data_IF_554762120240
#
_entry.id   IF_554762120240
#
_cell.length_a   1.000
_cell.length_b   1.000
_cell.length_c   1.000
_cell.angle_alpha   90.00
_cell.angle_beta   90.00
_cell.angle_gamma   90.00
#
_symmetry.space_group_name_H-M   'P 1'
#
loop_
_entity.id
_entity.type
_entity.pdbx_description
1 polymer ?
#
# COMPACT_ATOMS: atom_id res chain seq x y z
N UNK A 1 -11.57 2.45 -23.23
CA UNK A 1 -10.49 2.70 -24.12
C UNK A 1 -10.34 3.90 -24.04
N UNK A 2 -11.13 4.81 -24.18
CA UNK A 2 -11.07 6.23 -24.26
C UNK A 2 -10.48 7.02 -22.62
N UNK A 3 -10.99 6.71 -21.67
CA UNK A 3 -10.60 7.09 -20.31
C UNK A 3 -9.63 6.47 -19.90
N UNK A 4 -9.37 5.24 -20.30
CA UNK A 4 -7.87 4.51 -20.05
C UNK A 4 -6.67 5.22 -20.64
N UNK A 5 -6.93 5.44 -21.61
CA UNK A 5 -5.90 6.51 -22.34
C UNK A 5 -5.42 7.82 -21.87
N UNK A 6 -6.78 8.22 -21.44
CA UNK A 6 -6.64 9.79 -20.69
C UNK A 6 -6.19 9.21 -19.21
N UNK A 7 -6.34 8.67 -18.71
CA UNK A 7 -5.68 7.85 -17.26
C UNK A 7 -3.98 8.10 -17.57
N UNK A 8 -3.73 6.90 -18.89
CA UNK A 8 -2.02 6.93 -18.91
C UNK A 8 -1.56 7.55 -19.51
N UNK A 9 -2.35 8.84 -20.69
CA UNK A 9 -1.43 10.10 -21.01
C UNK A 9 -1.42 11.04 -19.90
N UNK A 10 -2.48 11.43 -18.80
CA UNK A 10 -2.01 11.82 -17.58
C UNK A 10 -0.85 11.11 -16.73
N UNK A 11 -0.50 10.06 -16.45
CA UNK A 11 0.14 9.31 -16.26
C UNK A 11 2.07 9.73 -16.53
N UNK A 12 2.10 9.77 -17.48
CA UNK A 12 2.91 9.26 -18.57
C UNK A 12 3.36 11.15 -18.56
N UNK A 13 2.97 12.04 -18.96
CA UNK A 13 2.78 13.26 -18.77
C UNK A 13 3.80 13.80 -16.92
N UNK A 14 2.90 13.41 -16.16
CA UNK A 14 3.49 13.94 -14.57
C UNK A 14 4.45 13.34 -14.03
N UNK A 15 4.27 11.39 -14.55
CA UNK A 15 5.33 10.58 -13.60
C UNK A 15 6.88 11.66 -13.92
N UNK A 16 7.30 11.43 -15.05
CA UNK A 16 9.30 11.95 -14.97
C UNK A 16 8.68 13.57 -13.55
N UNK A 17 8.43 14.29 -13.92
CA UNK A 17 8.47 15.57 -13.03
C UNK A 17 8.59 15.16 -11.53
N UNK A 18 7.31 14.37 -11.73
CA UNK A 18 7.10 13.69 -10.19
C UNK A 18 8.55 12.95 -9.47
N UNK A 19 9.45 11.98 -10.26
CA UNK A 19 10.48 11.08 -10.10
C UNK A 19 11.47 11.90 -9.88
N UNK A 20 11.92 12.72 -10.98
CA UNK A 20 12.93 14.00 -10.81
C UNK A 20 12.97 14.25 -9.35
N UNK A 21 11.58 14.94 -8.66
CA UNK A 21 11.81 15.93 -7.99
C UNK A 21 12.20 14.90 -6.04
N UNK A 22 11.56 13.51 -6.30
CA UNK A 22 12.00 12.53 -5.71
C UNK A 22 13.05 12.44 -5.56
N UNK A 23 14.15 12.65 -6.71
CA UNK A 23 15.53 12.53 -7.00
C UNK A 23 16.66 13.63 -6.24
N UNK A 24 15.57 14.86 -6.40
CA UNK A 24 16.36 15.76 -5.92
C UNK A 24 15.71 16.07 -3.96
N UNK A 25 14.78 15.39 -3.53
CA UNK A 25 14.47 15.29 -2.04
C UNK A 25 15.88 14.17 -1.93
N UNK A 26 15.71 13.03 -2.32
CA UNK A 26 16.59 11.57 -1.82
C UNK A 26 18.45 12.23 -1.78
N UNK A 27 18.78 13.13 -2.61
CA UNK A 27 19.97 14.35 -2.49
C UNK A 27 19.72 15.15 -1.54
N UNK A 28 19.08 15.90 -1.06
CA UNK A 28 19.52 16.72 -0.17
C UNK A 28 19.36 16.21 1.11
N UNK A 29 18.56 15.06 1.40
CA UNK A 29 18.48 14.18 2.48
C UNK A 29 19.74 13.68 2.87
N UNK A 30 20.44 13.04 1.61
CA UNK A 30 21.81 12.23 1.71
C UNK A 30 23.00 13.87 1.88
N UNK A 31 23.21 14.94 1.75
CA UNK A 31 23.72 16.12 2.00
C UNK A 31 23.39 16.95 3.03
N UNK A 32 22.40 16.29 3.55
CA UNK A 32 22.16 16.91 5.47
C UNK A 32 22.11 16.29 5.88
N UNK A 33 22.64 14.87 5.79
CA UNK A 33 22.97 13.88 6.62
C UNK A 33 23.32 13.87 7.97
N UNK A 34 23.79 13.87 9.08
CA UNK A 34 24.50 13.82 10.02
C UNK A 34 26.32 13.54 9.96
N UNK A 35 27.14 13.67 9.61
CA UNK A 35 28.98 13.63 9.65
C UNK A 35 28.64 11.73 10.04
N UNK A 36 29.31 11.23 9.40
CA UNK A 36 29.18 9.54 9.34
C UNK A 36 28.24 8.84 9.11
N UNK A 37 27.06 9.56 9.21
CA UNK A 37 25.34 8.81 8.97
C UNK A 37 25.10 8.95 7.63
N UNK A 38 25.51 9.12 6.21
CA UNK A 38 25.12 9.07 5.01
C UNK A 38 24.75 8.23 4.54
N UNK A 39 25.86 6.86 4.86
CA UNK A 39 25.15 5.53 4.73
C UNK A 39 24.14 5.01 5.15
N UNK A 40 23.57 5.15 6.30
CA UNK A 40 22.65 4.95 6.95
C UNK A 40 21.12 5.77 6.36
N UNK A 41 21.43 7.00 5.96
CA UNK A 41 20.44 8.16 5.09
C UNK A 41 20.04 6.87 3.57
N UNK A 42 21.39 6.65 2.80
CA UNK A 42 21.23 6.03 1.57
C UNK A 42 20.33 4.85 1.73
N UNK A 43 20.15 4.19 2.82
CA UNK A 43 18.99 2.56 2.76
C UNK A 43 17.57 3.44 2.18
N UNK A 44 17.14 4.35 3.17
CA UNK A 44 15.88 5.11 2.93
C UNK A 44 16.09 4.90 1.33
N UNK A 45 17.02 6.32 0.74
CA UNK A 45 17.17 6.91 -0.45
C UNK A 45 16.88 5.76 -1.55
N UNK A 46 17.66 4.90 -1.26
CA UNK A 46 17.54 3.68 -1.99
C UNK A 46 16.10 2.98 -2.27
N UNK A 47 15.42 2.85 -1.71
CA UNK A 47 14.15 2.30 -1.85
C UNK A 47 13.21 3.15 -2.14
N UNK A 48 13.59 4.41 -1.71
CA UNK A 48 12.45 5.64 -2.37
C UNK A 48 12.86 6.01 -3.54
N UNK A 49 13.11 5.45 -4.16
CA UNK A 49 13.50 5.51 -5.76
C UNK A 49 12.80 4.81 -6.61
N UNK A 50 12.22 5.09 -7.90
CA UNK A 50 11.92 3.91 -9.00
C UNK A 50 10.25 3.55 -8.50
N UNK A 51 9.83 3.98 -7.97
CA UNK A 51 8.10 3.63 -7.86
C UNK A 51 7.78 3.85 -9.24
N UNK A 52 6.12 3.54 -9.51
CA UNK A 52 4.96 4.24 -10.34
C UNK A 52 4.55 5.87 -10.05
N UNK A 53 4.65 6.33 -9.15
CA UNK A 53 4.67 7.55 -8.59
C UNK A 53 2.98 7.39 -8.33
N UNK A 54 1.93 6.83 -8.32
CA UNK A 54 0.67 6.40 -8.69
C UNK A 54 -0.32 7.21 -7.39
N UNK A 55 0.27 7.68 -6.18
CA UNK A 55 -0.12 8.26 -5.15
C UNK A 55 -0.22 9.35 -5.26
N UNK A 56 1.50 9.90 -5.89
CA UNK A 56 1.90 11.01 -6.14
C UNK A 56 0.85 11.75 -7.18
N UNK A 57 0.61 10.77 -8.86
CA UNK A 57 -0.40 10.94 -9.91
C UNK A 57 -1.61 11.17 -9.38
N UNK A 58 -2.01 10.77 -8.29
CA UNK A 58 -3.54 10.32 -7.62
C UNK A 58 -4.03 12.22 -7.33
N UNK A 59 -2.98 12.48 -6.22
CA UNK A 59 -3.12 13.98 -5.53
C UNK A 59 -2.78 14.62 -6.83
N UNK A 60 -2.01 14.91 -7.84
CA UNK A 60 -1.62 15.94 -8.71
C UNK A 60 -3.41 15.46 -10.35
N UNK A 61 -4.36 14.64 -10.04
CA UNK A 61 -5.26 14.49 -10.81
C UNK A 61 -6.04 15.06 -9.31
N UNK A 62 -6.26 14.65 -8.22
CA UNK A 62 -7.18 15.54 -7.29
C UNK A 62 -7.65 16.88 -7.58
N UNK A 63 -5.89 17.42 -7.52
CA UNK A 63 -6.39 19.51 -7.76
C UNK A 63 -6.66 19.47 -8.88
N UNK A 64 -5.80 18.43 -10.36
CA UNK A 64 -6.24 18.86 -11.75
C UNK A 64 -7.99 18.42 -12.20
N UNK A 65 -9.10 18.35 -11.04
CA UNK A 65 -10.09 17.78 -11.40
C UNK A 65 -10.97 18.89 -11.22
N UNK A 66 -10.62 20.04 -10.06
CA UNK A 66 -10.89 20.76 -9.33
C UNK A 66 -10.14 22.28 -10.44
N UNK A 67 -9.12 22.62 -11.04
CA UNK A 67 -8.93 23.46 -11.34
C UNK A 67 -8.44 23.40 -12.88
N UNK A 68 -8.27 22.46 -13.56
CA UNK A 68 -7.65 22.22 -14.83
C UNK A 68 -6.47 22.47 -14.42
N UNK A 69 -5.44 22.19 -15.44
CA UNK A 69 -4.13 21.83 -15.90
C UNK A 69 -3.39 23.48 -15.02
N UNK A 70 -4.37 24.44 -14.97
CA UNK A 70 -3.63 25.78 -14.33
C UNK A 70 -3.38 25.28 -12.97
N UNK A 71 -1.83 25.16 -12.74
CA UNK A 71 -1.09 24.93 -11.47
C UNK A 71 -1.12 23.77 -10.91
N UNK A 72 -0.92 22.48 -11.62
CA UNK A 72 -1.43 21.25 -11.15
C UNK A 72 0.70 21.11 -10.51
N UNK A 73 1.58 22.10 -10.72
CA UNK A 73 2.40 22.16 -9.92
C UNK A 73 2.52 22.52 -8.52
N UNK A 74 1.27 23.36 -8.48
CA UNK A 74 1.47 23.72 -6.76
C UNK A 74 0.68 22.05 -6.04
N UNK A 75 0.15 21.26 -6.69
CA UNK A 75 0.37 19.42 -5.81
C UNK A 75 1.62 18.99 -5.91
N UNK A 76 2.32 19.39 -6.29
CA UNK A 76 3.71 18.47 -6.41
C UNK A 76 4.69 18.00 -4.96
N UNK A 77 4.47 18.79 -4.29
CA UNK A 77 4.50 19.05 -2.65
C UNK A 77 3.52 17.86 -1.81
N UNK A 78 2.58 18.40 -2.39
CA UNK A 78 1.52 17.02 -1.91
C UNK A 78 2.03 15.72 -2.42
N UNK A 79 2.21 15.62 -3.82
CA UNK A 79 2.10 14.43 -4.35
C UNK A 79 3.55 13.68 -4.37
N UNK A 80 4.36 14.42 -3.70
CA UNK A 80 6.00 14.29 -3.02
C UNK A 80 5.67 13.62 -1.47
N UNK A 81 5.24 14.47 -0.71
CA UNK A 81 4.85 14.30 0.23
C UNK A 81 4.41 12.67 0.71
N UNK A 82 3.25 11.73 -0.03
CA UNK A 82 2.67 10.83 -0.53
C UNK A 82 3.44 9.84 -0.97
N UNK A 83 4.34 10.18 -1.93
CA UNK A 83 5.44 9.32 -2.51
C UNK A 83 6.61 8.72 -1.19
N UNK A 84 6.92 10.09 -0.75
CA UNK A 84 8.06 9.34 0.81
C UNK A 84 7.21 9.03 1.51
N UNK A 85 6.17 9.31 2.22
CA UNK A 85 5.36 8.38 2.73
C UNK A 85 5.07 6.98 2.91
N UNK A 86 5.01 6.82 1.38
CA UNK A 86 4.52 5.79 0.93
C UNK A 86 5.71 4.33 0.99
N UNK A 87 7.25 5.07 0.90
CA UNK A 87 8.24 4.58 1.15
C UNK A 87 8.27 4.76 2.47
N UNK A 88 8.28 5.57 3.43
CA UNK A 88 7.94 5.14 4.84
C UNK A 88 7.44 4.04 5.73
N UNK A 89 6.21 3.84 4.97
CA UNK A 89 5.59 2.78 4.96
C UNK A 89 6.22 1.11 4.94
N UNK A 90 6.70 1.29 3.56
CA UNK A 90 7.55 0.31 2.61
C UNK A 90 8.43 -0.65 4.16
N UNK A 91 9.39 1.00 4.46
CA UNK A 91 10.22 0.34 5.34
C UNK A 91 9.71 -0.52 6.72
N UNK A 92 9.30 -0.31 7.15
CA UNK A 92 8.43 -0.70 8.10
C UNK A 92 7.68 -2.16 7.98
N UNK A 93 6.58 -2.07 6.71
CA UNK A 93 5.98 -3.12 6.36
C UNK A 93 6.92 -4.64 6.05
N UNK A 94 7.97 -4.26 4.90
CA UNK A 94 8.94 -5.01 4.57
C UNK A 94 10.09 -5.67 5.68
N UNK A 95 10.15 -5.21 7.42
CA UNK A 95 10.61 -5.41 8.28
C UNK A 95 9.47 -6.55 9.06
N UNK A 96 8.37 -6.04 9.37
CA UNK A 96 7.63 -7.22 9.77
C UNK A 96 7.30 -8.20 8.84
N UNK A 97 6.87 -8.16 7.78
CA UNK A 97 6.86 -8.85 6.81
C UNK A 97 7.69 -10.07 6.35
N UNK A 98 9.42 -9.72 6.75
CA UNK A 98 10.78 -9.66 6.85
C UNK A 98 10.61 -10.39 5.21
N UNK A 99 10.11 -8.95 4.75
CA UNK A 99 10.37 -9.52 3.11
C UNK A 99 12.24 -9.07 2.69
N UNK A 100 12.77 -10.08 1.83
CA UNK A 100 13.96 -9.60 1.50
C UNK A 100 14.27 -8.92 0.21
N UNK A 101 13.17 -8.56 -0.64
CA UNK A 101 13.02 -7.70 -1.62
C UNK A 101 11.87 -7.34 -2.10
N UNK A 102 12.09 -5.87 -2.88
CA UNK A 102 10.95 -5.35 -2.95
C UNK A 102 10.96 -4.50 -4.34
N UNK A 103 10.51 -4.37 -5.46
CA UNK A 103 10.71 -4.11 -6.69
C UNK A 103 12.38 -4.56 -7.69
N UNK A 104 12.27 -5.88 -7.38
CA UNK A 104 13.58 -6.63 -7.77
C UNK A 104 15.38 -5.57 -6.81
N UNK A 105 15.02 -4.53 -5.88
CA UNK A 105 15.71 -4.09 -4.94
C UNK A 105 16.19 -5.30 -3.28
N UNK A 106 16.88 -4.82 -2.79
CA UNK A 106 16.98 -5.50 -1.38
C UNK A 106 16.22 -4.34 -0.78
N UNK A 107 15.45 -4.98 0.61
CA UNK A 107 14.91 -4.13 1.34
C UNK A 107 15.60 -3.42 2.54
N UNK A 108 15.13 -2.68 2.74
CA UNK A 108 16.34 -1.70 3.97
C UNK A 108 16.40 -2.37 4.97
N UNK A 109 15.91 -3.47 5.28
CA UNK A 109 16.53 -4.05 6.72
C UNK A 109 16.80 -5.55 5.94
N UNK A 110 16.88 -6.45 4.68
CA UNK A 110 18.10 -7.32 4.17
C UNK A 110 19.35 -6.13 3.85
N UNK A 111 19.55 -5.10 3.27
CA UNK A 111 20.46 -4.59 2.95
C UNK A 111 20.92 -3.89 4.03
N UNK A 112 21.04 -3.27 5.74
CA UNK A 112 21.25 -3.59 6.62
C UNK A 112 21.80 -5.07 6.79
N UNK A 113 21.32 -5.64 7.07
CA UNK A 113 21.78 -7.30 7.83
C UNK A 113 22.87 -7.37 7.00
N UNK A 114 22.78 -6.88 5.34
CA UNK A 114 24.36 -7.66 4.50
C UNK A 114 24.87 -7.38 4.38
N UNK A 115 25.09 -5.68 4.81
CA UNK A 115 26.21 -4.69 4.72
C UNK A 115 27.02 -4.58 6.10
N UNK A 116 26.53 -5.22 7.61
CA UNK A 116 26.26 -5.41 8.42
C UNK A 116 27.49 -6.62 8.92
N UNK A 117 26.83 -7.61 8.67
CA UNK A 117 27.31 -9.17 8.28
C UNK A 117 28.57 -9.26 7.94
N UNK A 118 29.05 -8.98 6.64
CA UNK A 118 29.87 -8.83 6.26
C UNK A 118 31.02 -8.30 6.67
N UNK A 119 31.04 -7.07 7.37
CA UNK A 119 31.81 -6.22 8.24
C UNK A 119 32.17 -6.86 9.42
N UNK A 120 31.18 -7.35 9.93
CA UNK A 120 31.25 -8.38 11.89
C UNK A 120 30.81 -9.44 12.15
N UNK A 121 31.30 -10.08 10.74
CA UNK A 121 30.68 -12.05 10.82
C UNK A 121 30.57 -12.40 12.67
N UNK A 122 31.90 -11.77 12.96
CA UNK A 122 32.72 -12.45 14.66
C UNK A 122 31.60 -12.28 15.91
N UNK A 123 31.29 -10.99 15.43
CA UNK A 123 30.19 -10.50 16.31
C UNK A 123 28.67 -10.97 16.43
N UNK A 124 28.46 -11.29 14.90
CA UNK A 124 27.15 -12.14 14.79
C UNK A 124 26.64 -13.46 15.53
N UNK A 125 28.19 -14.41 15.24
CA UNK A 125 28.17 -15.73 15.94
C UNK A 125 27.86 -15.43 17.46
N UNK A 126 28.29 -13.93 17.74
CA UNK A 126 29.10 -14.45 19.75
C UNK A 126 27.31 -13.51 19.86
N UNK A 127 27.09 -12.81 19.31
CA UNK A 127 25.47 -12.12 20.03
C UNK A 127 24.57 -11.46 18.46
N UNK A 128 23.79 -13.23 18.43
CA UNK A 128 23.00 -12.96 16.97
C UNK A 128 21.97 -11.50 17.49
N UNK A 129 21.32 -11.34 18.61
CA UNK A 129 20.30 -10.58 18.86
C UNK A 129 20.58 -9.03 18.28
N UNK A 130 22.12 -8.36 18.79
CA UNK A 130 22.56 -7.14 18.62
C UNK A 130 22.40 -7.18 17.03
N UNK A 131 22.52 -7.81 16.21
CA UNK A 131 22.30 -7.49 15.01
C UNK A 131 20.79 -7.52 14.57
N UNK A 132 20.21 -8.18 15.01
CA UNK A 132 18.40 -8.30 15.08
C UNK A 132 18.35 -6.48 15.27
N UNK A 133 18.74 -6.12 16.86
CA UNK A 133 18.38 -5.24 17.28
C UNK A 133 19.00 -3.51 16.20
N UNK A 134 20.13 -3.97 15.97
CA UNK A 134 20.81 -2.96 14.70
C UNK A 134 19.85 -2.38 13.81
N UNK A 135 19.48 -3.96 13.01
CA UNK A 135 18.75 -3.42 11.87
C UNK A 135 17.59 -3.35 12.05
N UNK A 136 16.73 -3.42 13.19
CA UNK A 136 15.29 -3.56 13.61
C UNK A 136 15.28 -1.55 13.68
N UNK A 137 15.83 -1.32 14.79
CA UNK A 137 16.07 -0.17 15.20
C UNK A 137 16.86 1.02 13.81
N UNK A 138 17.30 0.60 12.92
CA UNK A 138 17.48 1.67 12.26
C UNK A 138 16.80 1.45 11.14
N UNK A 139 16.06 0.31 11.03
CA UNK A 139 14.70 0.37 10.07
C UNK A 139 13.49 1.49 10.37
N UNK A 140 12.90 1.07 11.54
CA UNK A 140 12.44 1.83 12.50
C UNK A 140 12.61 3.29 12.27
N UNK A 141 13.96 3.57 12.81
CA UNK A 141 14.08 5.21 12.55
C UNK A 141 14.18 6.11 11.17
N UNK A 142 14.75 5.19 10.27
CA UNK A 142 14.94 5.36 8.95
C UNK A 142 13.10 5.93 8.53
N UNK A 143 12.20 4.64 8.78
CA UNK A 143 10.70 5.10 8.60
C UNK A 143 10.14 6.23 8.79
N UNK A 144 10.54 6.57 10.30
CA UNK A 144 10.27 7.87 10.74
C UNK A 144 10.72 9.15 10.26
N UNK A 145 12.29 8.73 9.65
CA UNK A 145 12.46 10.03 8.85
C UNK A 145 11.92 9.98 7.85
N UNK A 146 11.74 9.36 7.11
CA UNK A 146 10.32 9.23 5.93
C UNK A 146 9.22 9.70 5.93
N UNK A 147 8.36 9.62 7.62
CA UNK A 147 7.32 10.07 7.61
C UNK A 147 7.48 11.62 8.24
N UNK A 148 8.26 11.65 8.74
CA UNK A 148 8.04 12.88 9.18
C UNK A 148 8.79 14.12 7.85
N UNK A 149 9.45 13.76 7.14
CA UNK A 149 9.87 14.49 6.16
C UNK A 149 8.86 14.38 4.99
N UNK A 150 7.83 13.54 4.98
CA UNK A 150 7.01 13.75 3.91
C UNK A 150 5.91 15.04 5.23
N UNK A 151 5.33 15.24 5.99
CA UNK A 151 4.62 15.98 6.69
C UNK A 151 5.66 17.36 6.76
N UNK A 152 6.61 17.70 7.19
CA UNK A 152 7.45 18.99 6.80
C UNK A 152 7.44 19.59 5.40
N UNK A 153 7.39 18.63 4.31
CA UNK A 153 6.87 18.79 2.99
C UNK A 153 5.39 19.58 2.84
N UNK A 154 4.64 19.00 3.32
CA UNK A 154 3.15 19.97 3.28
C UNK A 154 3.37 21.04 4.34
N UNK A 155 3.58 21.14 5.57
CA UNK A 155 4.10 22.28 6.08
C UNK A 155 4.66 23.16 5.45
N UNK A 156 6.07 23.17 5.04
CA UNK A 156 6.40 24.16 4.55
C UNK A 156 6.27 24.89 2.96
N UNK A 157 5.42 24.41 2.13
CA UNK A 157 4.65 24.50 0.94
C UNK A 157 3.69 25.48 1.14
N UNK A 158 2.75 24.69 1.81
CA UNK A 158 1.55 25.20 1.90
C UNK A 158 1.26 25.80 3.20
N UNK A 159 1.95 26.52 3.92
CA UNK A 159 1.61 27.65 5.13
C UNK A 159 0.55 28.30 5.00
N UNK A 160 1.21 29.21 3.44
CA UNK A 160 -0.17 30.55 3.15
C UNK A 160 -1.36 29.83 2.65
N UNK A 161 -1.68 28.88 2.28
CA UNK A 161 -3.31 27.91 2.13
C UNK A 161 -4.03 28.07 3.18
N UNK A 162 -5.22 28.63 2.67
CA UNK A 162 -6.40 28.85 3.26
C UNK A 162 -7.25 27.52 4.13
N UNK A 163 -6.73 26.06 3.04
CA UNK A 163 -7.02 24.84 3.34
C UNK A 163 -5.92 24.11 4.44
N UNK A 164 -4.83 24.73 4.74
CA UNK A 164 -3.52 23.70 5.17
C UNK A 164 -4.41 23.38 6.72
N UNK A 165 -5.46 23.90 7.23
CA UNK A 165 -5.27 23.31 8.78
C UNK A 165 -6.12 22.42 7.77
N UNK A 166 -7.13 22.18 7.13
CA UNK A 166 -8.11 20.97 6.43
C UNK A 166 -7.01 19.97 5.70
N UNK A 167 -6.33 20.48 4.92
CA UNK A 167 -5.24 19.55 4.39
C UNK A 167 -4.81 18.41 5.70
N UNK A 168 -3.83 18.82 6.46
CA UNK A 168 -3.43 18.44 7.43
C UNK A 168 -3.70 17.40 8.53
N UNK A 169 -5.50 17.56 8.48
CA UNK A 169 -6.32 16.49 9.06
C UNK A 169 -6.47 15.76 8.92
N UNK A 170 -6.77 15.78 7.42
CA UNK A 170 -7.31 15.14 6.43
C UNK A 170 -5.85 14.03 5.93
N UNK A 171 -4.67 14.14 5.89
CA UNK A 171 -3.75 13.86 5.82
C UNK A 171 -3.36 12.83 7.28
N UNK A 172 -3.63 13.39 8.19
CA UNK A 172 -3.31 12.82 9.71
C UNK A 172 -4.22 11.43 9.48
N UNK A 173 -5.40 11.75 9.62
CA UNK A 173 -6.40 10.66 9.37
C UNK A 173 -6.06 9.68 8.32
N UNK A 174 -5.94 9.49 7.26
CA UNK A 174 -4.85 8.70 6.26
C UNK A 174 -4.24 7.90 7.04
N UNK A 175 -3.12 8.43 7.63
CA UNK A 175 -1.78 8.32 8.06
C UNK A 175 -2.23 7.43 9.10
N UNK A 176 -3.24 7.76 10.09
CA UNK A 176 -3.28 6.90 11.09
C UNK A 176 -4.06 5.79 11.05
N UNK A 177 -5.32 5.96 9.77
CA UNK A 177 -6.01 4.92 9.12
C UNK A 177 -4.88 3.96 8.93
N UNK A 178 -3.78 4.08 7.89
CA UNK A 178 -3.63 3.24 7.40
C UNK A 178 -2.31 2.65 8.19
N UNK A 179 -2.43 3.10 9.57
CA UNK A 179 -1.11 2.56 10.97
C UNK A 179 -2.60 1.40 11.08
N UNK A 180 -3.32 1.90 11.86
CA UNK A 180 -4.40 1.12 12.27
C UNK A 180 -4.85 -0.03 11.09
N UNK A 181 -4.78 -0.21 10.26
CA UNK A 181 -4.82 -1.15 9.05
C UNK A 181 -3.46 -2.21 9.69
N UNK A 182 -2.41 -1.68 9.45
CA UNK A 182 -0.89 -2.04 9.56
C UNK A 182 -1.06 -2.86 10.96
N UNK A 183 -1.62 -2.31 12.06
CA UNK A 183 -1.75 -2.89 13.30
C UNK A 183 -2.50 -4.26 13.04
N UNK A 184 -3.38 -4.27 12.42
CA UNK A 184 -4.51 -5.33 11.51
C UNK A 184 -3.87 -6.25 11.52
N UNK A 185 -2.86 -6.00 10.30
CA UNK A 185 -2.48 -6.94 9.22
C UNK A 185 -1.56 -8.14 10.02
N UNK A 186 -0.91 -7.57 11.32
CA UNK A 186 -0.43 -8.71 12.02
C UNK A 186 -0.46 -8.97 12.91
N UNK A 187 -2.15 -8.48 13.77
CA UNK A 187 -2.56 -8.80 14.75
C UNK A 187 -3.81 -9.81 14.53
N UNK A 188 -4.26 -9.74 13.00
CA UNK A 188 -5.59 -11.06 12.65
C UNK A 188 -4.68 -11.98 12.58
N UNK A 189 -3.77 -12.08 11.55
CA UNK A 189 -3.03 -13.42 11.57
C UNK A 189 -2.64 -14.28 12.87
N UNK A 190 -2.05 -13.54 13.83
CA UNK A 190 -1.12 -14.00 15.06
C UNK A 190 -2.59 -14.30 15.71
N UNK A 191 -3.71 -13.57 16.01
CA UNK A 191 -4.26 -13.92 17.01
C UNK A 191 -5.43 -15.54 16.39
N UNK A 192 -5.50 -15.57 14.89
CA UNK A 192 -5.77 -16.93 14.38
C UNK A 192 -5.15 -17.83 14.60
N UNK A 193 -3.62 -17.55 14.26
CA UNK A 193 -2.97 -18.78 14.37
C UNK A 193 -2.48 -19.21 16.29
N UNK A 194 -2.81 -18.80 16.59
CA UNK A 194 -1.97 -18.56 18.11
C UNK A 194 -3.39 -18.27 19.17
N UNK A 195 -4.53 -18.47 19.29
CA UNK A 195 -5.73 -18.13 19.39
C UNK A 195 -5.97 -18.66 21.29
N UNK A 196 -5.17 -20.34 21.35
CA UNK A 196 -4.87 -20.50 22.36
C UNK A 196 -4.08 -20.27 23.24
N UNK A 197 -2.85 -20.01 22.69
CA UNK A 197 -1.64 -19.18 23.49
C UNK A 197 -1.78 -18.05 23.89
N UNK A 198 -2.15 -17.14 23.00
CA UNK A 198 -1.99 -15.40 23.08
C UNK A 198 -3.64 -15.52 22.80
N UNK A 199 -4.58 -15.51 23.86
CA UNK A 199 -5.96 -15.13 23.24
C UNK A 199 -5.81 -13.04 23.28
N UNK A 200 -6.44 -12.43 22.22
CA UNK A 200 -6.82 -11.16 22.11
C UNK A 200 -7.78 -10.74 23.49
N UNK A 201 -7.34 -9.53 24.01
CA UNK A 201 -7.98 -8.86 24.88
C UNK A 201 -9.53 -8.69 24.83
N UNK A 202 -9.57 -8.44 23.29
CA UNK A 202 -10.92 -8.13 22.86
C UNK A 202 -10.96 -8.65 21.52
N UNK A 203 -12.15 -9.56 21.41
CA UNK A 203 -11.98 -10.52 20.34
C UNK A 203 -12.49 -9.70 19.31
N UNK A 204 -11.90 -10.69 17.83
CA UNK A 204 -12.48 -9.31 16.53
C UNK A 204 -14.15 -9.71 16.51
N UNK A 205 -14.44 -9.22 15.33
CA UNK A 205 -15.63 -9.33 14.87
C UNK A 205 -15.41 -11.16 14.56
N UNK A 206 -17.17 -11.34 14.46
CA UNK A 206 -16.81 -13.05 14.74
C UNK A 206 -17.61 -13.24 13.09
N UNK A 207 -17.84 -12.62 12.36
CA UNK A 207 -17.74 -12.12 10.51
C UNK A 207 -16.89 -12.09 10.41
N UNK A 208 -15.88 -13.28 9.88
CA UNK A 208 -14.54 -13.07 9.21
C UNK A 208 -14.17 -11.79 7.48
N UNK A 209 -15.81 -11.94 7.11
CA UNK A 209 -15.82 -10.36 6.28
C UNK A 209 -15.07 -9.38 6.57
N UNK A 210 -16.07 -8.56 7.48
CA UNK A 210 -16.14 -8.07 8.47
C UNK A 210 -14.75 -7.20 8.28
N UNK A 211 -14.02 -8.41 9.50
CA UNK A 211 -12.64 -8.07 9.87
C UNK A 211 -11.60 -7.87 8.33
N UNK A 212 -11.40 -8.45 7.10
CA UNK A 212 -10.86 -8.31 6.05
C UNK A 212 -11.73 -7.35 5.06
N UNK A 213 -12.64 -6.63 5.05
CA UNK A 213 -13.16 -5.23 4.67
C UNK A 213 -12.37 -4.41 5.53
N UNK A 214 -12.32 -4.20 6.70
CA UNK A 214 -11.92 -3.21 7.41
C UNK A 214 -10.43 -2.80 7.30
N UNK A 215 -9.76 -3.79 6.79
CA UNK A 215 -8.28 -4.53 6.89
C UNK A 215 -7.81 -4.14 5.39
N UNK A 216 -9.12 -3.97 4.58
CA UNK A 216 -8.70 -3.75 3.36
C UNK A 216 -8.53 -2.27 3.23
N UNK A 217 -10.01 -1.59 3.78
CA UNK A 217 -10.04 -0.52 3.74
C UNK A 217 -8.97 0.50 4.27
N UNK A 218 -8.60 -0.02 5.74
CA UNK A 218 -7.49 0.55 6.54
C UNK A 218 -6.51 0.33 5.82
N UNK A 219 -5.73 -0.46 5.76
CA UNK A 219 -4.17 -0.70 5.20
C UNK A 219 -3.84 -0.37 3.60
N UNK A 220 -5.26 -0.26 2.71
CA UNK A 220 -5.08 0.20 1.31
C UNK A 220 -5.75 1.13 0.74
N UNK A 221 -6.93 0.54 1.11
CA UNK A 221 -8.16 2.46 0.02
C UNK A 221 -7.41 3.46 0.95
N UNK A 222 -7.39 3.48 2.03
CA UNK A 222 -7.17 4.95 2.50
C UNK A 222 -5.88 5.14 1.78
N UNK A 223 -5.05 5.12 1.75
CA UNK A 223 -3.60 5.44 1.37
C UNK A 223 -3.34 5.75 -0.12
N UNK A 224 -3.79 4.52 -0.64
CA UNK A 224 -3.59 3.76 -1.86
C UNK A 224 -3.90 4.28 -2.68
N UNK A 225 -5.36 4.79 -3.01
CA UNK A 225 -6.64 5.42 -3.85
C UNK A 225 -7.17 6.65 -3.34
N UNK A 226 -8.09 6.67 -2.27
CA UNK A 226 -8.98 7.26 -1.51
C UNK A 226 -8.04 9.24 -0.91
N UNK A 227 -6.84 8.64 -0.12
CA UNK A 227 -6.04 9.63 0.43
C UNK A 227 -5.74 10.64 -0.37
N UNK A 228 -4.98 9.95 -1.68
CA UNK A 228 -4.29 11.37 -2.50
C UNK A 228 -4.99 11.68 -2.96
N UNK A 229 -5.99 11.54 -3.64
CA UNK A 229 -7.52 11.91 -4.66
C UNK A 229 -7.82 13.29 -4.14
N UNK A 230 -8.73 12.90 -2.77
CA UNK A 230 -9.03 13.71 -1.66
C UNK A 230 -8.25 14.44 -1.27
N UNK A 231 -7.01 14.70 -0.75
CA UNK A 231 -5.91 15.74 -0.48
C UNK A 231 -5.63 16.39 -1.62
N UNK A 232 -5.73 15.83 -2.69
CA UNK A 232 -5.66 16.87 -4.17
C UNK A 232 -6.58 17.87 -4.47
N UNK A 233 -7.89 17.55 -3.98
CA UNK A 233 -9.02 17.86 -4.04
C UNK A 233 -9.37 18.93 -3.12
N UNK A 234 -8.47 18.86 -1.29
CA UNK A 234 -8.78 19.66 -0.40
C UNK A 234 -7.78 20.66 -0.43
N UNK A 235 -6.77 20.45 -1.32
CA UNK A 235 -5.58 21.47 -1.85
C UNK A 235 -5.99 22.23 -2.59
N UNK A 236 -7.01 21.46 -3.51
CA UNK A 236 -7.73 22.60 -4.59
C UNK A 236 -9.00 23.85 -3.79
N UNK A 237 -9.24 23.34 -2.59
CA UNK A 237 -10.24 23.65 -1.72
C UNK A 237 -11.87 23.68 -2.17
N UNK A 238 -12.04 22.12 -2.17
CA UNK A 238 -12.61 21.17 -2.66
C UNK A 238 -13.66 21.21 -1.19
N UNK A 239 -15.10 21.38 -1.45
CA UNK A 239 -16.01 21.28 -0.40
C UNK A 239 -15.97 19.50 0.53
N UNK A 240 -16.54 19.88 1.72
CA UNK A 240 -16.32 18.24 2.49
C UNK A 240 -17.27 17.38 1.28
N UNK A 241 -18.99 18.00 0.65
CA UNK A 241 -19.21 17.12 0.06
C UNK A 241 -18.96 16.51 -1.20
N UNK A 242 -18.34 17.22 -1.76
CA UNK A 242 -17.35 16.59 -3.22
C UNK A 242 -16.45 15.96 -2.88
N UNK A 243 -15.26 16.13 -1.91
CA UNK A 243 -14.31 15.42 -1.54
C UNK A 243 -15.43 13.72 -1.01
N UNK A 244 -16.13 13.77 -0.26
CA UNK A 244 -16.96 12.73 0.12
C UNK A 244 -17.44 11.64 -0.85
N UNK A 245 -18.21 12.76 -2.13
CA UNK A 245 -18.17 11.78 -2.96
C UNK A 245 -17.59 10.80 -3.69
N UNK A 246 -16.35 11.44 -4.17
CA UNK A 246 -15.04 10.84 -5.11
C UNK A 246 -14.29 9.78 -3.69
N UNK A 247 -14.32 10.32 -2.50
CA UNK A 247 -14.04 9.57 -1.43
C UNK A 247 -14.61 8.22 -1.65
N UNK A 248 -15.82 7.99 -2.02
CA UNK A 248 -16.99 6.57 -1.98
C UNK A 248 -16.65 5.68 -3.61
N UNK A 249 -16.12 6.52 -4.07
CA UNK A 249 -15.48 5.50 -5.23
C UNK A 249 -14.42 5.47 -5.27
N UNK A 250 -13.17 6.16 -4.67
CA UNK A 250 -11.85 5.50 -4.34
C UNK A 250 -11.83 4.77 -3.60
N UNK A 251 -12.90 4.52 -2.13
CA UNK A 251 -13.04 3.29 -1.47
C UNK A 251 -13.20 1.78 -1.93
N UNK A 252 -14.54 1.71 -3.00
CA UNK A 252 -14.42 1.03 -3.28
C UNK A 252 -13.29 0.16 -4.47
N UNK A 253 -12.66 0.91 -5.19
CA UNK A 253 -11.58 1.13 -6.28
C UNK A 253 -10.33 0.56 -5.40
N UNK A 254 -10.29 1.01 -4.09
CA UNK A 254 -9.35 0.11 -3.17
C UNK A 254 -9.33 -1.19 -2.70
N UNK A 255 -10.55 -1.20 -1.91
CA UNK A 255 -11.52 -2.64 -2.29
C UNK A 255 -11.30 -3.84 -3.20
N UNK A 256 -11.21 -2.71 -4.31
CA UNK A 256 -11.28 -3.88 -5.48
C UNK A 256 -9.91 -4.32 -5.98
N UNK A 257 -8.96 -3.35 -5.72
CA UNK A 257 -7.53 -3.28 -5.79
C UNK A 257 -7.09 -4.46 -4.50
N UNK A 258 -7.52 -4.33 -3.66
CA UNK A 258 -6.81 -5.10 -2.30
C UNK A 258 -7.30 -6.24 -3.17
N UNK A 259 -8.71 -6.80 -2.88
CA UNK A 259 -9.18 -8.41 -3.27
C UNK A 259 -7.73 -8.62 -5.17
N UNK A 260 -7.81 -8.23 -5.75
CA UNK A 260 -7.32 -8.44 -6.83
C UNK A 260 -5.60 -8.46 -6.73
N UNK A 261 -5.08 -7.80 -5.27
CA UNK A 261 -3.66 -8.32 -5.20
C UNK A 261 -3.60 -9.81 -4.54
N UNK A 262 -4.73 -10.07 -3.89
CA UNK A 262 -4.34 -11.36 -3.01
C UNK A 262 -5.23 -12.06 -3.60
N UNK A 263 -6.08 -11.90 -5.31
CA UNK A 263 -6.12 -13.26 -5.95
C UNK A 263 -4.38 -13.02 -6.55
N UNK A 264 -3.74 -12.46 -7.08
CA UNK A 264 -2.68 -12.15 -7.79
C UNK A 264 -1.59 -12.61 -7.12
N UNK A 265 -1.59 -13.20 -5.96
CA UNK A 265 -0.73 -13.00 -4.96
C UNK A 265 -0.16 -14.87 -5.08
N UNK A 266 -1.88 -15.47 -5.20
CA UNK A 266 -1.87 -16.73 -5.17
C UNK A 266 -1.80 -17.39 -6.79
N UNK A 267 -2.60 -16.93 -7.68
CA UNK A 267 -2.90 -17.26 -9.06
C UNK A 267 -2.05 -16.44 -10.18
N UNK A 268 -1.41 -15.43 -9.95
CA UNK A 268 -0.26 -15.26 -10.77
C UNK A 268 0.91 -16.26 -11.38
N UNK A 269 1.04 -15.99 -12.43
CA UNK A 269 2.38 -16.80 -13.10
C UNK A 269 3.67 -17.09 -12.30
N UNK A 270 4.23 -17.92 -12.21
CA UNK A 270 5.18 -18.16 -11.13
C UNK A 270 6.71 -17.30 -12.05
N UNK A 271 6.59 -16.99 -13.29
CA UNK A 271 7.58 -16.55 -14.07
C UNK A 271 7.41 -15.04 -14.14
N UNK A 272 6.30 -14.79 -13.81
CA UNK A 272 5.93 -13.27 -13.90
C UNK A 272 5.85 -12.62 -12.28
N UNK A 273 5.53 -12.59 -11.34
CA UNK A 273 6.05 -12.79 -10.23
C UNK A 273 6.91 -13.75 -8.74
N UNK A 274 7.80 -14.54 -9.85
CA UNK A 274 9.06 -15.34 -9.08
C UNK A 274 8.74 -15.83 -7.85
N UNK A 275 9.44 -15.69 -6.72
CA UNK A 275 9.60 -16.21 -5.43
C UNK A 275 7.95 -15.25 -4.69
N UNK A 276 7.45 -14.39 -4.97
CA UNK A 276 6.06 -13.29 -4.18
C UNK A 276 4.89 -14.43 -4.29
N UNK A 277 5.11 -15.18 -5.10
CA UNK A 277 3.70 -16.08 -5.82
C UNK A 277 3.51 -16.97 -4.02
N UNK A 278 2.65 -17.08 -3.62
CA UNK A 278 2.49 -17.43 -2.11
C UNK A 278 3.23 -16.86 -0.70
N UNK A 279 3.46 -15.72 -0.97
CA UNK A 279 3.71 -15.24 -0.09
C UNK A 279 2.86 -15.26 0.98
N UNK A 280 1.79 -14.51 0.75
CA UNK A 280 0.38 -14.37 1.34
C UNK A 280 -0.04 -15.61 2.26
N UNK A 281 0.10 -17.07 1.66
CA UNK A 281 0.60 -18.40 2.49
C UNK A 281 1.25 -18.54 3.61
N UNK A 282 2.53 -18.12 3.29
CA UNK A 282 3.56 -18.31 4.04
C UNK A 282 3.59 -17.35 5.21
N UNK A 283 2.97 -16.43 5.13
CA UNK A 283 2.72 -14.96 6.05
C UNK A 283 1.58 -15.42 6.85
N UNK A 284 0.60 -16.54 7.03
CA UNK A 284 -0.96 -16.52 6.84
C UNK A 284 -1.83 -15.50 7.11
N UNK A 285 -1.51 -14.77 5.82
CA UNK A 285 -2.68 -13.57 5.46
C UNK A 285 -3.81 -14.14 5.72
N UNK A 286 -4.78 -13.88 6.57
CA UNK A 286 -6.18 -13.24 5.94
C UNK A 286 -6.52 -12.72 4.80
N UNK A 287 -6.82 -13.39 4.08
CA UNK A 287 -7.88 -12.66 3.22
C UNK A 287 -9.08 -12.70 2.65
N UNK A 288 -9.52 -12.30 1.52
CA UNK A 288 -11.15 -12.71 1.20
C UNK A 288 -10.65 -14.17 0.58
N UNK A 289 -9.96 -14.99 0.17
CA UNK A 289 -10.13 -16.24 -0.08
C UNK A 289 -10.09 -17.39 1.16
N UNK A 290 -9.42 -17.04 2.01
CA UNK A 290 -9.25 -17.71 3.11
C UNK A 290 -10.44 -17.46 4.52
N UNK A 291 -11.08 -16.40 4.33
CA UNK A 291 -12.07 -16.34 5.11
C UNK A 291 -13.32 -17.07 4.42
N UNK A 292 -13.18 -16.84 2.90
CA UNK A 292 -14.68 -17.63 2.70
C UNK A 292 -14.39 -19.29 2.97
N UNK A 293 -13.16 -19.80 3.00
CA UNK A 293 -13.51 -21.11 3.17
C UNK A 293 -13.51 -21.95 4.42
N UNK A 294 -13.01 -20.61 5.59
CA UNK A 294 -13.03 -20.48 7.01
C UNK A 294 -14.51 -20.64 7.25
N UNK A 295 -15.45 -19.66 6.71
CA UNK A 295 -16.73 -19.92 7.09
C UNK A 295 -17.75 -20.31 6.58
N UNK A 296 -17.15 -21.27 5.83
CA UNK A 296 -18.01 -22.24 4.74
C UNK A 296 -17.71 -23.89 4.43
N UNK A 297 -16.53 -23.95 4.54
CA UNK A 297 -15.90 -25.77 4.86
C UNK A 297 -14.85 -25.48 5.85
N UNK A 298 -15.23 -26.45 6.87
CA UNK A 298 -13.94 -26.66 8.17
C UNK A 298 -13.34 -27.78 7.58
N UNK A 299 -13.49 -28.79 6.96
CA UNK A 299 -12.55 -29.63 5.82
C UNK A 299 -11.59 -29.29 5.34
N UNK A 300 -11.94 -28.01 4.35
CA UNK A 300 -10.86 -27.42 3.39
C UNK A 300 -10.17 -26.60 4.25
N UNK A 301 -10.62 -25.84 5.53
CA UNK A 301 -9.60 -25.37 6.48
C UNK A 301 -8.79 -25.94 7.78
N UNK A 302 -9.12 -27.42 7.83
CA UNK A 302 -8.05 -27.69 8.43
C UNK A 302 -6.86 -28.76 6.72
N UNK A 303 -7.53 -28.57 6.20
CA UNK A 303 -6.92 -29.03 4.57
C UNK A 303 -5.86 -27.41 4.26
N UNK A 304 -6.62 -26.64 4.53
CA UNK A 304 -5.38 -24.91 4.22
C UNK A 304 -4.51 -25.11 5.15
N UNK A 305 -4.69 -25.56 6.58
CA UNK A 305 -3.62 -25.17 7.40
C UNK A 305 -2.23 -26.07 7.47
N UNK A 306 -2.43 -26.86 6.71
CA UNK A 306 -0.62 -28.33 6.15
C UNK A 306 -0.21 -27.04 5.43
N UNK A 307 -0.69 -25.64 4.98
CA UNK A 307 0.19 -24.67 3.86
C UNK A 307 0.43 -23.49 4.75
N UNK A 308 -0.46 -23.00 5.26
CA UNK A 308 -0.78 -21.61 5.79
C UNK A 308 0.34 -22.10 7.15
N UNK A 309 1.54 -20.34 6.31
CA UNK A 309 2.10 -20.79 7.49
C UNK A 309 3.64 -20.85 7.90
N UNK A 310 3.55 -21.71 6.53
CA UNK A 310 4.84 -22.70 6.22
C UNK A 310 5.90 -21.79 4.99
N UNK A 311 6.79 -20.77 5.95
CA UNK A 311 8.04 -20.04 5.15
C UNK A 311 8.38 -20.76 4.03
N UNK A 312 8.48 -22.28 4.14
CA UNK A 312 9.24 -23.30 2.85
C UNK A 312 8.03 -23.59 1.87
N UNK A 313 6.91 -22.65 1.86
CA UNK A 313 5.91 -23.54 0.85
C UNK A 313 6.52 -23.44 -0.62
N UNK A 314 6.19 -24.48 -1.29
CA UNK A 314 6.83 -24.54 -2.62
C UNK A 314 5.57 -24.52 -4.08
N UNK A 315 5.64 -24.22 -5.00
CA UNK A 315 5.37 -24.10 -6.28
C UNK A 315 3.95 -25.21 -6.14
N UNK A 316 4.38 -26.67 -5.58
CA UNK A 316 3.39 -27.86 -5.48
C UNK A 316 2.59 -27.45 -3.99
N UNK A 317 3.16 -27.17 -3.01
CA UNK A 317 1.88 -26.26 -1.71
C UNK A 317 1.10 -25.58 -2.88
N UNK A 318 1.93 -24.37 -3.21
CA UNK A 318 1.03 -23.39 -3.96
C UNK A 318 -0.25 -23.74 -4.82
N UNK A 319 -0.38 -24.90 -5.49
CA UNK A 319 -1.27 -25.26 -5.94
C UNK A 319 -2.06 -26.26 -5.70
N UNK A 320 -1.70 -26.49 -4.91
CA UNK A 320 -2.66 -27.37 -3.63
C UNK A 320 -3.39 -26.07 -2.84
N UNK A 321 -3.14 -25.33 -2.47
CA UNK A 321 -4.05 -24.12 -2.08
C UNK A 321 -4.41 -23.20 -3.13
N UNK A 322 -4.14 -23.24 -3.76
CA UNK A 322 -5.61 -22.91 -5.56
C UNK A 322 -6.75 -23.79 -5.85
N UNK A 323 -6.14 -25.38 -5.79
CA UNK A 323 -7.37 -26.25 -5.58
C UNK A 323 -8.16 -26.29 -4.85
N UNK A 324 -7.88 -25.95 -3.31
CA UNK A 324 -8.31 -26.10 -2.00
C UNK A 324 -9.48 -24.77 -2.70
N UNK A 325 -8.92 -23.25 -3.10
CA UNK A 325 -9.62 -22.39 -3.17
C UNK A 325 -10.99 -22.22 -4.52
N UNK A 326 -10.50 -23.14 -5.29
CA UNK A 326 -11.12 -23.20 -6.28
C UNK A 326 -12.36 -24.51 -6.33
N UNK A 327 -11.88 -25.94 -5.67
CA UNK A 327 -13.42 -26.59 -5.12
C UNK A 327 -14.57 -26.45 -4.25
N UNK A 328 -13.88 -25.39 -3.17
CA UNK A 328 -14.18 -24.23 -2.18
C UNK A 328 -15.14 -23.65 -2.84
N UNK A 329 -15.12 -22.93 -4.18
CA UNK A 329 -15.86 -21.87 -4.30
C UNK A 329 -15.13 -20.29 -3.72
N UNK A 330 -14.10 -20.76 -2.99
CA UNK A 330 -13.70 -19.29 -2.28
C UNK A 330 -12.84 -17.97 -3.65
N UNK A 331 -11.89 -18.63 -4.73
CA UNK A 331 -11.76 -18.17 -5.02
C UNK A 331 -12.98 -17.37 -6.38
N UNK A 332 -13.97 -17.66 -6.62
CA UNK A 332 -15.47 -17.26 -7.73
C UNK A 332 -15.68 -16.16 -7.21
N UNK A 333 -15.84 -16.77 -5.25
CA UNK A 333 -16.57 -15.22 -4.20
C UNK A 333 -15.58 -14.12 -4.25
N UNK A 334 -14.04 -14.21 -4.12
CA UNK A 334 -13.33 -13.22 -4.20
C UNK A 334 -13.24 -11.85 -5.08
N UNK A 335 -13.42 -13.26 -6.72
CA UNK A 335 -13.57 -12.66 -7.75
C UNK A 335 -14.82 -12.04 -8.43
N UNK A 336 -16.05 -12.11 -7.81
CA UNK A 336 -17.14 -12.00 -7.67
C UNK A 336 -17.31 -10.38 -6.65
N UNK A 337 -16.45 -10.67 -5.75
CA UNK A 337 -16.07 -9.20 -4.47
C UNK A 337 -15.72 -8.50 -5.39
N UNK A 338 -14.36 -8.55 -5.73
CA UNK A 338 -13.64 -7.51 -6.84
C UNK A 338 -14.44 -7.01 -7.81
N UNK A 339 -14.34 -7.72 -8.97
CA UNK A 339 -15.84 -7.18 -9.69
C UNK A 339 -17.13 -6.69 -9.35
N UNK A 340 -17.98 -6.64 -8.09
CA UNK A 340 -18.89 -5.82 -7.74
C UNK A 340 -18.26 -4.12 -7.07
N UNK A 341 -16.85 -4.32 -6.61
CA UNK A 341 -16.57 -3.02 -6.11
C UNK A 341 -16.09 -2.17 -7.59
N UNK A 342 -15.91 -2.53 -7.99
CA UNK A 342 -15.19 -1.96 -9.53
C UNK A 342 -16.55 -1.83 -10.40
N UNK A 343 -17.67 -2.43 -10.08
CA UNK A 343 -18.83 -1.68 -11.04
C UNK A 343 -19.59 -1.16 -9.78
N UNK A 344 -19.81 -1.18 -8.90
CA UNK A 344 -20.07 0.13 -7.65
C UNK A 344 -19.09 1.38 -7.85
N UNK A 345 -17.55 1.11 -7.97
CA UNK A 345 -17.07 2.54 -8.12
C UNK A 345 -17.70 3.28 -9.45
N UNK A 346 -17.95 2.61 -10.23
CA UNK A 346 -18.14 3.05 -11.92
C UNK A 346 -19.36 3.76 -11.54
N UNK A 347 -20.49 2.98 -10.79
CA UNK A 347 -21.78 3.62 -10.86
C UNK A 347 -21.79 5.12 -10.16
N UNK A 348 -21.16 4.98 -9.25
CA UNK A 348 -21.08 6.08 -8.07
C UNK A 348 -20.57 7.20 -8.69
N UNK A 349 -19.05 7.16 -9.66
CA UNK A 349 -19.01 8.11 -10.47
C UNK A 349 -20.06 8.56 -11.41
N UNK A 350 -20.19 8.09 -12.03
CA UNK A 350 -21.53 8.52 -12.93
C UNK A 350 -22.49 9.15 -12.23
N UNK A 351 -22.71 9.55 -11.14
CA UNK A 351 -23.34 10.19 -10.35
C UNK A 351 -23.03 11.75 -9.88
N UNK A 352 -21.92 11.50 -10.52
CA UNK A 352 -20.78 12.80 -9.44
C UNK A 352 -21.29 14.34 -10.54
N UNK A 353 -22.14 14.86 -10.45
CA UNK A 353 -22.53 16.18 -11.07
C UNK A 353 -21.63 17.25 -11.24
N UNK A 354 -20.64 17.06 -10.37
CA UNK A 354 -19.90 18.57 -10.10
C UNK A 354 -18.85 18.31 -10.66
N UNK A 355 -18.31 16.98 -11.64
CA UNK A 355 -17.37 16.84 -12.37
C UNK A 355 -17.54 16.80 -13.85
N UNK A 356 -16.98 17.15 -14.49
CA UNK A 356 -16.64 17.62 -16.22
C UNK A 356 -16.58 15.98 -16.52
N UNK A 357 -16.70 15.90 -17.97
CA UNK A 357 -16.52 14.48 -18.41
C UNK A 357 -14.70 14.50 -18.46
N UNK A 358 -14.00 15.23 -18.51
CA UNK A 358 -12.19 14.76 -18.35
C UNK A 358 -11.96 14.75 -16.64
N UNK A 359 -12.25 14.90 -16.11
CA UNK A 359 -12.16 14.87 -14.83
C UNK A 359 -12.95 13.25 -14.62
N UNK A 360 -14.31 12.62 -14.58
CA UNK A 360 -14.84 11.70 -14.94
C UNK A 360 -14.10 10.40 -15.74
N UNK A 361 -13.86 10.83 -17.22
CA UNK A 361 -12.75 9.99 -17.51
C UNK A 361 -11.29 9.45 -17.13
N UNK A 362 -11.07 10.82 -16.17
CA UNK A 362 -9.09 10.72 -15.57
C UNK A 362 -10.00 9.42 -14.21
N UNK A 363 -11.19 9.63 -13.44
CA UNK A 363 -11.62 8.63 -12.50
C UNK A 363 -12.04 7.30 -13.08
N UNK A 364 -12.27 6.92 -14.42
CA UNK A 364 -12.43 5.58 -14.66
C UNK A 364 -11.60 5.41 -15.34
N UNK A 365 -10.62 5.76 -16.14
CA UNK A 365 -9.23 5.31 -16.50
C UNK A 365 -8.04 4.97 -15.53
N UNK A 366 -8.14 5.73 -14.27
CA UNK A 366 -7.35 5.15 -13.37
C UNK A 366 -8.19 3.52 -12.96
N UNK A 367 -9.53 3.87 -12.64
CA UNK A 367 -10.00 2.12 -12.47
C UNK A 367 -9.77 1.20 -13.31
N UNK A 368 -9.92 1.47 -14.74
CA UNK A 368 -9.70 0.60 -15.93
C UNK A 368 -7.97 -0.05 -15.92
N UNK A 369 -6.99 1.37 -14.83
CA UNK A 369 -5.95 0.75 -15.32
C UNK A 369 -5.91 0.03 -14.05
N UNK A 370 -6.22 0.08 -13.10
CA UNK A 370 -6.32 -0.78 -12.07
C UNK A 370 -6.75 -2.39 -12.35
N UNK A 371 -7.84 -2.08 -13.25
CA UNK A 371 -9.09 -3.40 -13.71
C UNK A 371 -7.93 -4.37 -14.47
N UNK A 372 -6.98 -3.92 -15.64
CA UNK A 372 -6.20 -4.44 -16.14
C UNK A 372 -4.79 -4.82 -15.56
N UNK A 373 -4.37 -4.65 -14.58
CA UNK A 373 -3.12 -5.30 -13.74
C UNK A 373 -3.43 -6.64 -13.34
N UNK A 374 -2.08 -7.10 -14.83
CA UNK A 374 -1.38 -8.69 -14.21
C UNK A 374 -0.63 -8.81 -13.45
N UNK A 375 -0.33 -7.50 -12.59
CA UNK A 375 1.58 -7.98 -12.14
C UNK A 375 0.76 -6.63 -10.40
#
# INVERSE_FOLDING_TARGET
MEALATFRAFLDENYPRLDGKIDIFNKQLLEEAPEGFTQSMSYFTHLNSGGKMLRGVLADMGYYIMHGEKGIEYADNLALSLEIFQSSILVHDDLLDHGNTRRGKETVHARIFREFNISNAKVLEESPDIMKDLVSGVSVALGYVGLYAAYERLLSAYEDNPNIIRLLREYNDMVIKTVEGGIMDVVVPFSERYKEEIPLQSPLPADPFVVIENLATLKTAYYTTMGPIVLGMVLAGATKAQTNLVADVMIDTGLAFQIQDDLLGIYADWDDLGKDVGADVAEYKQTFLYAYVKANDEEALEELGKYYGDSSIDIDGVKAVQEIFNRTGAYKFAHDKMEFHYSRAKERLEKIDFLDEEGKALILGYIEYLEQRKK
#
